data_IF_034699328370
#
_entry.id   IF_034699328370
#
_cell.length_a   1.000
_cell.length_b   1.000
_cell.length_c   1.000
_cell.angle_alpha   90.00
_cell.angle_beta   90.00
_cell.angle_gamma   90.00
#
_symmetry.space_group_name_H-M   'P 1'
#
loop_
_entity.id
_entity.type
_entity.pdbx_description
1 polymer ?
#
# COMPACT_ATOMS: atom_id res chain seq x y z
N UNK A 1 -15.75 27.15 21.30
CA UNK A 1 -16.61 26.72 20.01
C UNK A 1 -17.56 27.25 20.05
N UNK A 2 -17.45 29.03 19.18
CA UNK A 2 -18.30 29.80 18.04
C UNK A 2 -19.53 28.93 17.79
N UNK A 3 -20.67 29.17 18.05
CA UNK A 3 -22.08 28.84 17.00
C UNK A 3 -21.95 29.49 16.02
N UNK A 4 -21.47 30.71 16.10
CA UNK A 4 -22.29 31.86 15.65
C UNK A 4 -21.35 32.27 14.15
N UNK A 5 -21.96 32.69 12.92
CA UNK A 5 -21.48 32.74 11.85
C UNK A 5 -20.07 33.78 11.83
N UNK A 6 -20.39 34.89 12.99
CA UNK A 6 -19.40 35.87 13.14
C UNK A 6 -18.93 35.90 14.83
N UNK A 7 -17.54 36.48 14.75
CA UNK A 7 -16.94 36.27 16.10
C UNK A 7 -17.15 36.82 17.27
N UNK A 8 -16.89 37.35 18.81
CA UNK A 8 -17.17 37.31 19.36
C UNK A 8 -17.39 39.08 19.33
N UNK A 9 -16.55 39.71 18.01
CA UNK A 9 -16.25 41.10 17.82
C UNK A 9 -17.68 41.69 16.95
N UNK A 10 -18.36 40.72 16.58
CA UNK A 10 -19.64 40.88 15.91
C UNK A 10 -18.61 41.12 14.36
N UNK A 11 -17.53 41.13 14.07
CA UNK A 11 -17.07 42.28 13.05
C UNK A 11 -16.40 41.07 11.63
N UNK A 12 -15.43 40.16 12.21
CA UNK A 12 -15.01 38.76 11.44
C UNK A 12 -15.43 37.70 11.73
N UNK A 13 -15.46 37.22 10.54
CA UNK A 13 -16.12 35.63 11.04
C UNK A 13 -15.15 34.47 11.92
N UNK A 14 -15.98 33.94 12.51
CA UNK A 14 -15.96 32.63 13.30
C UNK A 14 -14.88 31.55 12.24
N UNK A 15 -14.61 30.43 13.35
CA UNK A 15 -13.79 29.54 12.58
C UNK A 15 -15.05 29.35 12.06
N UNK A 16 -16.37 28.97 12.18
CA UNK A 16 -17.49 28.09 11.74
C UNK A 16 -17.89 29.16 10.40
N UNK A 17 -17.72 30.52 10.70
CA UNK A 17 -18.21 31.18 9.52
C UNK A 17 -17.31 31.19 7.97
N UNK A 18 -16.08 31.00 8.64
CA UNK A 18 -14.97 31.25 7.77
C UNK A 18 -14.96 29.45 7.11
N UNK A 19 -15.07 28.85 7.51
CA UNK A 19 -15.33 27.39 7.18
C UNK A 19 -16.67 27.44 6.02
N UNK A 20 -17.87 28.13 6.29
CA UNK A 20 -19.00 27.56 5.59
C UNK A 20 -18.76 28.95 4.37
N UNK A 21 -18.19 30.15 4.58
CA UNK A 21 -17.84 30.79 3.50
C UNK A 21 -16.95 29.88 2.38
N UNK A 22 -15.64 28.99 2.99
CA UNK A 22 -14.75 28.54 1.92
C UNK A 22 -15.03 27.45 1.36
N UNK A 23 -16.38 26.80 2.16
CA UNK A 23 -17.17 25.80 1.60
C UNK A 23 -18.51 26.33 0.04
N UNK A 24 -18.98 27.54 0.38
CA UNK A 24 -19.43 28.17 -0.65
C UNK A 24 -18.67 28.54 -1.87
N UNK A 25 -17.77 28.87 -1.69
CA UNK A 25 -16.24 29.52 -2.50
C UNK A 25 -16.31 28.31 -3.15
N UNK A 26 -15.95 27.04 -3.00
CA UNK A 26 -15.80 25.82 -3.34
C UNK A 26 -17.06 25.45 -4.24
N UNK A 27 -17.63 25.61 -3.97
CA UNK A 27 -19.05 25.05 -4.62
C UNK A 27 -19.33 25.76 -5.50
N UNK A 28 -19.19 27.00 -5.49
CA UNK A 28 -19.40 28.22 -6.65
C UNK A 28 -18.61 27.78 -7.61
N UNK A 29 -17.16 27.45 -7.37
CA UNK A 29 -15.71 27.40 -8.77
C UNK A 29 -16.49 26.07 -9.33
N UNK A 30 -16.93 25.10 -8.76
CA UNK A 30 -17.82 23.81 -9.54
C UNK A 30 -19.04 23.56 -10.27
N UNK A 31 -19.84 24.92 -9.57
CA UNK A 31 -21.01 24.99 -10.29
C UNK A 31 -20.99 25.75 -11.94
N UNK A 32 -21.91 25.16 -12.72
CA UNK A 32 -21.69 26.12 -14.30
C UNK A 32 -21.77 27.13 -14.06
N UNK A 33 -21.29 27.90 -15.40
CA UNK A 33 -21.35 29.32 -15.07
C UNK A 33 -22.98 29.79 -14.85
N UNK A 34 -23.94 29.99 -15.93
CA UNK A 34 -25.30 30.22 -15.51
C UNK A 34 -26.22 29.59 -14.01
N UNK A 35 -25.65 28.65 -13.66
CA UNK A 35 -26.49 28.23 -11.60
C UNK A 35 -25.49 28.74 -10.87
N UNK A 36 -24.56 29.91 -11.03
CA UNK A 36 -23.35 30.22 -9.83
C UNK A 36 -24.95 31.65 -8.94
N UNK A 37 -24.64 31.03 -7.30
CA UNK A 37 -25.06 32.01 -6.59
C UNK A 37 -24.31 32.72 -6.80
N UNK A 38 -24.98 34.24 -6.54
CA UNK A 38 -24.17 35.63 -6.09
C UNK A 38 -24.28 35.82 -4.82
N UNK A 39 -25.04 35.59 -4.13
CA UNK A 39 -25.05 36.08 -2.27
C UNK A 39 -24.49 34.94 -1.62
N UNK A 40 -24.16 35.35 -0.62
CA UNK A 40 -23.31 34.01 0.50
C UNK A 40 -24.41 33.64 1.20
N UNK A 41 -25.01 32.46 1.78
CA UNK A 41 -25.89 32.39 2.42
C UNK A 41 -24.90 31.55 3.61
N UNK A 42 -24.64 31.56 4.79
CA UNK A 42 -23.99 30.89 5.68
C UNK A 42 -24.56 30.01 6.30
N UNK A 43 -25.22 29.03 4.99
CA UNK A 43 -26.16 27.78 5.45
C UNK A 43 -24.96 26.93 5.19
N UNK A 44 -25.17 25.49 6.19
CA UNK A 44 -24.30 24.00 5.83
C UNK A 44 -24.88 23.06 4.03
N UNK A 45 -24.38 22.95 3.05
CA UNK A 45 -24.20 22.61 2.03
C UNK A 45 -23.31 21.37 2.33
N UNK A 46 -23.91 20.38 0.92
CA UNK A 46 -22.58 19.48 0.54
C UNK A 46 -21.78 20.14 0.00
N UNK A 47 -20.50 19.04 -0.09
CA UNK A 47 -19.40 19.58 -0.69
C UNK A 47 -19.54 19.07 -1.90
N UNK A 48 -19.64 19.87 -3.31
CA UNK A 48 -19.54 19.27 -4.96
C UNK A 48 -18.12 19.14 -5.15
N UNK A 49 -17.95 17.43 -5.52
CA UNK A 49 -17.32 16.99 -5.94
C UNK A 49 -16.56 17.31 -7.69
N UNK A 50 -15.32 17.60 -8.13
CA UNK A 50 -14.62 17.39 -9.24
C UNK A 50 -15.74 16.18 -10.09
N UNK A 51 -15.65 17.05 -11.45
CA UNK A 51 -15.94 15.92 -12.34
C UNK A 51 -14.58 14.68 -12.89
N UNK A 52 -14.61 13.62 -12.60
CA UNK A 52 -13.89 12.23 -12.93
C UNK A 52 -13.37 12.47 -13.78
N UNK A 53 -14.10 13.13 -15.39
CA UNK A 53 -13.53 13.39 -16.58
C UNK A 53 -12.45 14.39 -16.56
N UNK A 54 -12.78 15.46 -15.50
CA UNK A 54 -11.92 16.72 -15.43
C UNK A 54 -11.25 16.93 -13.89
N UNK A 55 -10.47 16.31 -13.24
CA UNK A 55 -9.69 16.62 -12.19
C UNK A 55 -9.17 17.34 -12.13
N UNK A 56 -9.90 18.57 -12.50
CA UNK A 56 -9.21 19.83 -12.20
C UNK A 56 -10.16 21.05 -12.55
N UNK A 57 -10.22 22.54 -11.70
CA UNK A 57 -10.82 23.41 -11.79
C UNK A 57 -10.99 23.89 -13.42
N UNK A 58 -12.24 23.83 -14.24
CA UNK A 58 -12.37 24.16 -15.63
C UNK A 58 -12.61 26.02 -15.28
N UNK A 59 -11.92 26.26 -16.68
CA UNK A 59 -11.74 27.56 -17.08
C UNK A 59 -12.20 27.36 -18.67
N UNK A 60 -12.78 28.84 -18.92
CA UNK A 60 -13.26 28.62 -20.49
C UNK A 60 -12.28 27.92 -21.50
N UNK A 61 -10.87 28.00 -20.97
CA UNK A 61 -9.62 27.76 -21.99
C UNK A 61 -9.31 26.07 -21.78
N UNK A 62 -8.82 26.03 -20.63
CA UNK A 62 -9.15 24.33 -20.16
C UNK A 62 -9.78 23.54 -20.19
N UNK A 63 -10.94 23.44 -20.22
CA UNK A 63 -11.99 23.23 -20.52
C UNK A 63 -11.91 22.20 -21.62
N UNK A 64 -11.20 21.97 -22.79
CA UNK A 64 -11.00 21.46 -24.21
C UNK A 64 -10.48 20.51 -23.78
N UNK A 65 -9.42 20.43 -22.75
CA UNK A 65 -8.51 18.76 -22.41
C UNK A 65 -9.46 17.80 -21.49
N UNK A 66 -10.78 18.50 -21.00
CA UNK A 66 -11.67 17.38 -20.74
C UNK A 66 -12.12 16.24 -21.90
N UNK A 67 -12.13 16.56 -23.06
CA UNK A 67 -12.60 15.66 -23.99
C UNK A 67 -11.53 14.82 -24.42
N UNK A 68 -10.20 15.55 -24.40
CA UNK A 68 -9.05 14.56 -24.23
C UNK A 68 -8.62 13.30 -23.19
N UNK A 69 -9.16 13.76 -22.09
CA UNK A 69 -9.29 12.84 -21.06
C UNK A 69 -9.54 11.87 -21.33
N UNK A 70 -11.19 11.55 -21.77
CA UNK A 70 -11.60 10.30 -22.41
C UNK A 70 -10.92 9.24 -23.39
N UNK A 71 -9.87 10.07 -23.87
CA UNK A 71 -9.54 8.79 -24.52
C UNK A 71 -7.92 8.60 -24.63
N UNK A 72 -7.50 9.46 -23.35
CA UNK A 72 -6.47 8.56 -22.76
C UNK A 72 -7.10 7.69 -20.98
N UNK A 73 -8.04 7.88 -20.79
CA UNK A 73 -8.81 7.05 -19.75
C UNK A 73 -9.85 5.65 -20.66
N UNK A 74 -8.77 5.24 -21.89
CA UNK A 74 -9.14 3.43 -21.89
C UNK A 74 -8.37 3.69 -20.58
N UNK A 75 -9.01 2.55 -19.91
CA UNK A 75 -8.24 1.62 -19.01
C UNK A 75 -7.30 0.94 -19.93
N UNK A 76 -6.09 1.47 -20.47
CA UNK A 76 -4.33 0.59 -20.44
C UNK A 76 -4.52 -0.10 -19.07
N UNK A 77 -4.98 -1.40 -18.96
CA UNK A 77 -5.07 -2.12 -17.98
C UNK A 77 -3.25 -2.17 -17.87
N UNK A 78 -2.42 -1.11 -17.40
CA UNK A 78 -0.76 -1.27 -17.73
C UNK A 78 -0.62 -2.23 -17.75
N UNK A 79 0.12 -3.19 -18.61
CA UNK A 79 0.40 -4.17 -18.74
C UNK A 79 1.88 -4.45 -17.69
N UNK A 80 2.37 -3.27 -17.56
CA UNK A 80 3.78 -2.65 -16.81
C UNK A 80 3.64 -3.40 -15.32
N UNK A 81 2.31 -2.91 -14.64
CA UNK A 81 2.76 -3.63 -13.63
C UNK A 81 1.92 -4.87 -13.04
N UNK A 82 1.19 -5.70 -13.85
CA UNK A 82 1.11 -7.09 -14.08
C UNK A 82 2.39 -7.67 -14.36
N UNK A 83 3.34 -7.10 -15.33
CA UNK A 83 4.52 -7.68 -15.82
C UNK A 83 5.61 -7.38 -14.93
N UNK A 84 5.69 -6.55 -14.03
CA UNK A 84 6.62 -5.86 -12.71
C UNK A 84 6.56 -7.18 -11.91
N UNK A 85 5.24 -7.62 -11.16
CA UNK A 85 4.68 -8.27 -10.84
C UNK A 85 5.05 -9.79 -10.46
N UNK A 86 5.03 -10.18 -11.68
CA UNK A 86 5.37 -11.52 -12.96
C UNK A 86 6.68 -11.60 -12.96
N UNK A 87 7.56 -10.65 -13.40
CA UNK A 87 8.66 -10.85 -13.32
C UNK A 87 9.58 -11.09 -12.35
N UNK A 88 9.04 -10.30 -10.87
CA UNK A 88 9.32 -10.60 -9.62
C UNK A 88 8.99 -12.02 -9.28
N UNK A 89 8.44 -12.00 -9.41
CA UNK A 89 7.91 -13.56 -8.93
C UNK A 89 8.59 -14.49 -9.59
N UNK A 90 9.18 -14.13 -11.06
CA UNK A 90 9.76 -15.54 -11.43
C UNK A 90 11.17 -15.31 -10.73
N UNK A 91 11.79 -13.97 -10.63
CA UNK A 91 12.97 -13.71 -10.29
C UNK A 91 13.24 -14.33 -9.03
N UNK A 92 12.45 -14.32 -8.27
CA UNK A 92 12.47 -14.95 -6.76
C UNK A 92 12.48 -16.36 -6.90
N UNK A 93 11.42 -17.11 -7.48
CA UNK A 93 11.49 -18.54 -7.40
C UNK A 93 12.52 -18.78 -8.10
N UNK A 94 13.40 -18.34 -8.80
CA UNK A 94 14.24 -18.68 -9.83
C UNK A 94 15.79 -18.67 -8.34
N UNK A 95 15.88 -17.91 -7.71
CA UNK A 95 16.90 -17.38 -7.04
C UNK A 95 16.72 -18.26 -5.57
N UNK A 96 15.55 -18.97 -5.35
CA UNK A 96 15.62 -19.52 -4.01
C UNK A 96 15.50 -21.37 -4.97
N UNK A 97 14.83 -21.66 -5.95
CA UNK A 97 15.92 -22.88 -6.33
C UNK A 97 16.98 -23.29 -6.43
N UNK A 98 17.90 -21.68 -7.03
CA UNK A 98 19.18 -22.20 -7.17
C UNK A 98 19.98 -22.25 -5.68
N UNK A 99 19.45 -21.25 -4.25
CA UNK A 99 19.49 -21.57 -3.37
C UNK A 99 19.74 -22.93 -2.74
N UNK A 100 18.59 -23.77 -2.96
CA UNK A 100 18.28 -24.74 -2.50
C UNK A 100 19.07 -26.15 -3.52
N UNK A 101 19.53 -25.96 -4.96
CA UNK A 101 20.55 -27.16 -5.67
C UNK A 101 21.82 -26.84 -4.72
N UNK A 102 22.40 -25.57 -4.31
CA UNK A 102 23.61 -25.32 -4.22
C UNK A 102 23.71 -25.81 -2.13
N UNK A 103 22.54 -25.78 -1.78
CA UNK A 103 22.42 -26.11 -0.42
C UNK A 103 22.58 -28.23 -0.26
N UNK A 104 21.25 -28.46 -1.58
CA UNK A 104 21.15 -29.86 -1.59
C UNK A 104 22.94 -30.66 -2.55
N UNK A 105 23.53 -29.83 -2.90
CA UNK A 105 24.38 -30.56 -3.85
C UNK A 105 25.62 -30.59 -2.73
N UNK A 106 26.02 -29.47 -2.18
CA UNK A 106 26.94 -29.06 -0.78
C UNK A 106 26.61 -30.03 0.22
N UNK A 107 25.39 -30.65 0.34
CA UNK A 107 25.63 -32.02 1.35
C UNK A 107 25.40 -33.19 0.74
N UNK A 108 25.36 -33.12 -0.42
CA UNK A 108 25.44 -35.00 -0.97
C UNK A 108 27.38 -34.65 -0.94
N UNK A 109 28.03 -33.92 -1.03
CA UNK A 109 29.47 -33.43 -1.26
C UNK A 109 29.95 -33.78 0.02
N UNK A 110 29.22 -33.29 1.18
CA UNK A 110 29.55 -33.82 2.38
C UNK A 110 29.69 -35.30 2.89
N UNK A 111 28.59 -35.83 2.51
CA UNK A 111 28.57 -36.66 3.03
C UNK A 111 29.46 -38.09 2.61
N UNK A 112 29.76 -37.90 1.23
CA UNK A 112 30.69 -38.70 0.85
C UNK A 112 32.73 -39.13 1.74
N UNK A 113 32.51 -37.89 2.20
CA UNK A 113 33.88 -38.02 3.26
C UNK A 113 33.92 -37.97 4.38
N UNK A 114 32.50 -38.50 5.05
CA UNK A 114 32.79 -39.15 6.55
C UNK A 114 32.49 -40.70 6.41
N UNK A 115 33.62 -41.43 6.65
CA UNK A 115 33.51 -42.62 6.86
C UNK A 115 32.48 -42.54 8.38
N UNK A 116 31.91 -43.73 8.77
CA UNK A 116 31.40 -43.66 9.80
C UNK A 116 32.38 -44.05 11.11
N UNK A 117 33.00 -43.34 11.71
CA UNK A 117 33.64 -43.46 13.08
C UNK A 117 32.49 -44.42 13.85
N UNK A 118 32.83 -45.77 14.34
CA UNK A 118 31.88 -46.50 15.38
C UNK A 118 31.96 -45.16 16.30
N UNK A 119 30.56 -45.64 16.80
CA UNK A 119 30.26 -44.70 18.07
C UNK A 119 31.00 -45.16 19.13
N UNK A 120 31.67 -44.78 20.11
CA UNK A 120 32.27 -45.25 21.42
C UNK A 120 31.51 -46.17 22.22
N UNK A 121 31.36 -47.40 22.79
CA UNK A 121 30.53 -47.50 23.64
C UNK A 121 29.57 -48.56 22.69
N UNK A 122 30.05 -49.40 21.70
CA UNK A 122 28.65 -50.42 21.01
C UNK A 122 29.39 -51.43 21.63
N UNK A 123 30.22 -52.14 22.24
CA UNK A 123 30.58 -53.34 22.53
C UNK A 123 30.41 -52.56 24.19
N UNK A 124 29.08 -53.56 24.40
CA UNK A 124 28.45 -53.89 26.09
C UNK A 124 29.45 -55.29 26.45
N UNK A 125 29.97 -56.25 25.25
CA UNK A 125 30.11 -57.37 25.87
C UNK A 125 31.64 -58.07 26.61
N UNK A 126 32.00 -56.87 26.83
CA UNK A 126 33.45 -57.01 28.46
C UNK A 126 32.53 -56.18 29.33
N UNK A 127 31.67 -56.15 30.02
CA UNK A 127 31.32 -55.64 30.82
C UNK A 127 31.16 -56.51 32.28
N UNK A 128 32.41 -56.49 32.86
CA UNK A 128 32.35 -57.73 34.17
C UNK A 128 32.09 -56.90 35.11
N UNK A 129 31.05 -56.86 36.05
CA UNK A 129 30.41 -56.41 37.18
C UNK A 129 30.44 -57.95 38.11
N UNK A 130 31.19 -58.40 39.04
CA UNK A 130 31.19 -58.62 40.37
C UNK A 130 29.92 -59.11 40.81
N UNK A 131 29.53 -59.95 42.06
CA UNK A 131 30.57 -60.53 42.41
C UNK A 131 30.29 -62.25 42.44
N UNK A 132 31.11 -63.02 43.19
CA UNK A 132 30.93 -64.06 43.84
C UNK A 132 32.03 -64.57 44.74
N UNK A 133 32.58 -63.86 45.51
CA UNK A 133 33.81 -64.76 46.88
C UNK A 133 32.91 -65.50 47.26
N UNK A 134 33.85 -66.78 47.68
CA UNK A 134 33.46 -68.03 48.78
C UNK A 134 34.48 -67.82 49.82
N UNK A 135 34.21 -67.45 50.90
CA UNK A 135 34.45 -68.31 51.68
C UNK A 135 34.37 -67.47 53.57
#
# INVERSE_FOLDING_TARGET
MDLSVLGYDCAHFSERGLSLLHLAIWNTLLTRSHDRTHQFRPIPSSVVCPDPRCPFIRTAINSIYCIWTNNTDLPRATIAPKLIVLCVLILTTLLTSFVLLCICRGSHNTTEFKKPSPSFGTNLSSIKFIDEDPI
#
